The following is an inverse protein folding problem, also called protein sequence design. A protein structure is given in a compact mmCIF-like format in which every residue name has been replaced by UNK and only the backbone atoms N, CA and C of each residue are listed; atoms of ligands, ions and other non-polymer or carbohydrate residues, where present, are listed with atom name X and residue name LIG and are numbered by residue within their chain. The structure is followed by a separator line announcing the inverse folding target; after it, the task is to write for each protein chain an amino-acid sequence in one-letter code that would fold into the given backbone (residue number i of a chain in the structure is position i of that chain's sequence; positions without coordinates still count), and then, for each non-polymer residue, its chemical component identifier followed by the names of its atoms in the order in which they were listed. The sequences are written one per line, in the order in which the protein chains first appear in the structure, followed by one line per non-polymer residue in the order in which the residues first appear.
data_IF_945496747258
#
_entry.id   IF_945496747258
#
_cell.length_a   1.000
_cell.length_b   1.000
_cell.length_c   1.000
_cell.angle_alpha   90.00
_cell.angle_beta   90.00
_cell.angle_gamma   90.00
#
_symmetry.space_group_name_H-M   'P 1'
#
loop_
_entity.id
_entity.type
_entity.pdbx_description
1 polymer ?
#
# COMPACT_ATOMS: atom_id res chain seq x y z
N UNK A 1 14.80 21.15 -8.29
CA UNK A 1 14.88 20.92 -7.15
C UNK A 1 16.23 20.22 -6.74
N UNK A 2 16.25 20.93 -5.47
CA UNK A 2 18.07 20.02 -4.48
C UNK A 2 17.06 19.33 -3.97
N UNK A 3 18.53 18.24 -4.35
CA UNK A 3 18.08 17.14 -3.35
C UNK A 3 19.40 17.02 -1.95
N UNK A 4 18.70 17.92 -1.24
CA UNK A 4 19.96 17.85 -0.50
C UNK A 4 20.37 17.07 0.68
N UNK A 5 19.55 15.98 1.28
CA UNK A 5 19.48 15.37 2.44
C UNK A 5 20.37 14.01 1.59
N UNK A 6 20.58 13.40 0.36
CA UNK A 6 20.46 12.38 -0.68
C UNK A 6 22.05 13.43 -0.85
N UNK A 7 22.62 14.08 -1.51
CA UNK A 7 23.92 14.28 -1.42
C UNK A 7 24.51 14.65 -0.04
N UNK A 8 23.80 14.75 0.79
CA UNK A 8 24.21 15.03 2.39
C UNK A 8 25.25 13.66 2.81
N UNK A 9 24.29 12.42 2.02
CA UNK A 9 24.82 11.27 2.11
C UNK A 9 26.10 11.38 1.52
N UNK A 10 26.51 11.60 0.41
CA UNK A 10 27.94 11.08 -0.48
C UNK A 10 28.89 12.64 -0.11
N UNK A 11 28.35 13.58 0.06
CA UNK A 11 29.58 14.58 -0.02
C UNK A 11 29.67 15.42 1.27
N UNK A 12 28.11 15.07 2.09
CA UNK A 12 28.09 16.07 3.15
C UNK A 12 28.11 15.63 4.90
N UNK A 13 27.24 15.51 5.73
CA UNK A 13 27.85 15.67 7.12
C UNK A 13 26.99 14.48 7.40
N UNK A 14 26.05 13.42 6.37
CA UNK A 14 25.26 12.14 6.40
C UNK A 14 26.43 11.08 6.08
N UNK A 15 27.91 11.09 5.59
CA UNK A 15 28.28 10.43 5.31
C UNK A 15 28.38 8.97 6.12
N UNK A 16 28.42 7.53 5.91
CA UNK A 16 28.37 6.52 6.69
C UNK A 16 30.04 6.47 7.19
N UNK A 17 30.79 6.45 6.05
CA UNK A 17 32.45 6.89 6.58
C UNK A 17 32.78 7.40 7.38
N UNK A 18 31.64 8.61 7.38
CA UNK A 18 32.21 9.85 8.55
C UNK A 18 32.05 9.42 10.10
N UNK A 19 30.78 9.13 10.41
CA UNK A 19 30.17 8.79 11.27
C UNK A 19 31.39 8.40 12.87
N UNK A 20 30.92 9.29 13.66
CA UNK A 20 31.58 9.03 14.96
C UNK A 20 31.81 7.48 15.25
N UNK A 21 31.88 7.27 16.40
CA UNK A 21 32.23 5.46 17.05
C UNK A 21 31.08 5.74 18.13
N UNK A 22 30.38 7.16 18.45
CA UNK A 22 29.29 7.23 19.23
C UNK A 22 28.21 7.49 18.78
N UNK A 23 28.18 7.34 17.00
CA UNK A 23 27.04 7.54 16.54
C UNK A 23 25.60 5.95 16.78
N UNK A 24 26.33 5.49 16.53
CA UNK A 24 25.53 4.21 17.12
C UNK A 24 24.44 4.34 18.39
N UNK A 25 25.05 4.68 19.88
CA UNK A 25 25.02 4.91 20.74
C UNK A 25 24.05 6.05 20.66
N UNK A 26 23.90 7.65 19.88
CA UNK A 26 23.14 8.50 19.72
C UNK A 26 22.03 8.27 19.02
N UNK A 27 21.88 7.43 18.27
CA UNK A 27 20.84 6.79 17.28
C UNK A 27 20.13 5.79 18.04
N UNK A 28 20.75 5.02 19.11
CA UNK A 28 20.50 4.29 19.97
C UNK A 28 19.18 5.01 20.56
N UNK A 29 19.23 5.85 21.19
CA UNK A 29 18.90 6.92 22.70
C UNK A 29 17.65 7.59 21.75
N UNK A 30 17.82 8.09 20.92
CA UNK A 30 17.02 9.69 19.64
C UNK A 30 16.20 9.43 18.84
N UNK A 31 16.33 8.14 18.09
CA UNK A 31 15.65 7.46 17.12
C UNK A 31 13.94 7.63 17.84
N UNK A 32 13.33 8.51 17.28
CA UNK A 32 11.38 8.80 17.91
C UNK A 32 11.22 7.78 16.87
N UNK A 33 9.88 7.62 17.00
CA UNK A 33 8.88 6.29 16.50
C UNK A 33 8.32 7.49 14.97
N UNK A 34 8.18 8.74 15.25
CA UNK A 34 7.66 9.54 14.18
C UNK A 34 8.99 9.75 13.46
N UNK A 35 10.31 9.49 13.67
CA UNK A 35 11.15 9.19 12.72
C UNK A 35 11.18 7.94 11.34
N UNK A 36 10.97 6.91 12.27
CA UNK A 36 10.76 5.88 11.48
C UNK A 36 9.27 5.53 10.73
N UNK A 37 8.66 5.47 11.47
CA UNK A 37 6.96 5.50 11.18
C UNK A 37 6.07 6.41 11.65
N UNK A 38 6.20 7.82 10.69
CA UNK A 38 5.32 8.57 10.34
C UNK A 38 3.56 8.26 10.36
N UNK A 39 2.90 8.47 11.11
CA UNK A 39 0.90 8.28 10.67
C UNK A 39 0.69 8.78 10.08
N UNK A 40 0.16 10.59 10.48
CA UNK A 40 -0.72 11.22 10.00
C UNK A 40 -0.09 11.63 8.83
N UNK A 41 0.83 12.22 8.75
CA UNK A 41 1.71 13.00 7.65
C UNK A 41 3.46 12.91 7.69
N UNK A 42 3.59 12.16 6.70
CA UNK A 42 5.11 12.62 6.42
C UNK A 42 5.97 13.74 6.75
N UNK A 43 5.43 14.58 7.40
CA UNK A 43 5.75 15.88 7.75
C UNK A 43 6.01 15.59 9.47
N UNK A 44 5.96 14.68 9.79
CA UNK A 44 6.09 14.14 11.21
C UNK A 44 7.03 13.58 11.56
N UNK A 45 8.40 12.98 10.66
CA UNK A 45 9.72 12.36 10.21
C UNK A 45 10.27 13.72 9.97
N UNK A 46 9.84 14.81 9.25
CA UNK A 46 10.79 15.58 8.65
C UNK A 46 10.95 16.83 10.08
N UNK A 47 9.92 16.79 10.64
CA UNK A 47 10.05 17.35 11.92
C UNK A 47 11.10 16.53 13.42
N UNK A 48 10.79 15.01 13.17
CA UNK A 48 11.78 14.48 13.93
C UNK A 48 13.28 14.45 13.92
N UNK A 49 13.59 14.73 12.38
CA UNK A 49 14.90 14.72 11.39
C UNK A 49 15.58 15.81 12.03
N UNK A 50 14.76 17.32 11.93
CA UNK A 50 15.36 18.22 12.51
C UNK A 50 15.57 18.72 13.68
N UNK A 51 14.79 17.65 14.57
CA UNK A 51 15.13 17.98 16.22
C UNK A 51 16.09 16.66 16.20
N UNK A 52 16.75 15.91 15.86
CA UNK A 52 17.32 15.18 15.74
C UNK A 52 18.72 15.31 15.50
N UNK A 53 18.94 16.44 14.18
CA UNK A 53 20.18 17.07 14.10
C UNK A 53 19.85 18.54 13.82
N UNK A 54 19.50 18.89 14.77
CA UNK A 54 19.45 20.29 15.25
C UNK A 54 20.76 21.44 15.03
N UNK A 55 21.51 20.82 15.05
CA UNK A 55 23.04 21.08 15.25
C UNK A 55 23.75 21.02 13.50
N UNK A 56 22.99 20.27 13.06
CA UNK A 56 23.65 20.54 11.11
C UNK A 56 22.30 21.30 10.60
N UNK A 57 22.19 22.61 10.59
CA UNK A 57 21.16 22.90 10.09
C UNK A 57 21.53 23.33 8.45
N UNK A 58 22.43 22.75 7.89
CA UNK A 58 22.73 22.27 6.19
C UNK A 58 21.96 21.96 5.59
N UNK A 59 21.43 20.97 6.61
CA UNK A 59 20.63 19.66 6.12
C UNK A 59 19.15 20.16 5.69
N UNK A 60 18.99 21.17 5.83
CA UNK A 60 17.13 21.89 6.09
C UNK A 60 17.58 22.94 5.22
N UNK A 61 18.64 23.04 4.26
CA UNK A 61 18.04 24.48 3.20
C UNK A 61 17.25 24.01 2.57
N UNK A 62 16.68 25.26 1.51
CA UNK A 62 15.62 24.90 0.51
C UNK A 62 15.90 24.34 -0.52
N UNK A 63 15.12 23.62 -1.06
CA UNK A 63 14.99 22.63 -1.79
C UNK A 63 15.01 23.26 -3.67
N UNK A 64 14.30 24.56 -3.28
CA UNK A 64 13.63 25.51 -4.25
C UNK A 64 12.52 25.06 -4.85
N UNK A 65 11.62 24.26 -3.98
CA UNK A 65 10.28 24.29 -4.21
C UNK A 65 9.20 24.71 -3.57
N UNK A 66 9.87 25.43 -2.40
CA UNK A 66 9.58 26.75 -1.57
C UNK A 66 8.30 27.59 -2.09
N UNK A 67 9.14 28.23 -3.36
CA UNK A 67 8.55 29.15 -4.46
C UNK A 67 6.71 28.76 -4.88
N UNK A 68 6.59 27.24 -5.16
CA UNK A 68 5.61 26.83 -5.23
C UNK A 68 4.77 26.74 -3.90
N UNK A 69 4.96 26.15 -3.22
CA UNK A 69 4.35 25.83 -1.66
C UNK A 69 3.67 27.19 -1.26
N UNK A 70 3.99 28.18 -1.51
CA UNK A 70 3.13 29.82 -1.48
C UNK A 70 2.30 30.13 -2.23
N UNK A 71 2.17 29.19 -3.27
CA UNK A 71 0.77 29.59 -4.21
C UNK A 71 -0.20 29.10 -3.46
N UNK A 72 -1.51 29.62 -4.04
CA UNK A 72 -3.13 29.50 -4.17
C UNK A 72 -3.05 27.79 -4.03
N UNK A 73 -3.69 27.04 -3.35
CA UNK A 73 -4.39 25.96 -3.04
C UNK A 73 -5.34 25.71 -4.34
N UNK A 74 -5.33 24.23 -4.79
CA UNK A 74 -6.26 23.47 -6.38
C UNK A 74 -7.41 23.30 -4.56
N UNK A 75 -8.48 22.30 -5.21
CA UNK A 75 -9.56 21.62 -4.57
C UNK A 75 -8.75 20.52 -3.91
N UNK A 76 -7.30 19.88 -4.47
CA UNK A 76 -6.92 18.50 -4.61
C UNK A 76 -6.47 18.46 -3.03
N UNK A 77 -7.29 17.44 -2.41
CA UNK A 77 -6.49 16.98 -0.87
C UNK A 77 -6.14 15.74 -0.84
N UNK A 78 -5.13 15.60 -0.86
CA UNK A 78 -4.08 13.99 -0.98
C UNK A 78 -2.85 14.12 -0.10
N UNK A 79 -2.75 13.76 0.89
CA UNK A 79 -1.41 13.84 1.54
C UNK A 79 -0.36 12.23 0.57
N UNK A 80 0.90 12.06 0.55
CA UNK A 80 1.72 11.05 0.30
C UNK A 80 2.40 10.60 1.71
N UNK A 81 1.78 9.76 1.89
CA UNK A 81 2.26 8.94 3.31
C UNK A 81 3.20 7.91 3.37
N UNK A 82 3.26 7.39 1.94
CA UNK A 82 3.68 5.96 1.86
C UNK A 82 3.93 6.05 0.17
N UNK A 83 5.41 4.77 0.40
CA UNK A 83 5.51 4.69 -1.49
C UNK A 83 4.65 4.50 -2.24
N UNK A 84 4.61 4.93 -2.87
CA UNK A 84 3.83 5.03 -4.09
C UNK A 84 4.27 4.21 -5.48
N UNK A 85 5.79 3.52 -5.58
CA UNK A 85 6.58 2.55 -6.31
C UNK A 85 7.10 1.68 -5.16
N UNK A 86 6.84 0.33 -5.09
CA UNK A 86 7.67 -0.29 -4.29
C UNK A 86 8.91 -0.56 -4.69
N UNK A 87 9.77 -0.86 -3.44
CA UNK A 87 11.37 -0.90 -3.30
C UNK A 87 11.54 -1.71 -2.69
N UNK A 88 12.36 -2.78 -3.18
CA UNK A 88 13.53 -3.56 -2.24
C UNK A 88 14.33 -2.58 -1.53
N UNK A 89 14.24 -3.07 -0.37
CA UNK A 89 15.07 -2.39 0.57
C UNK A 89 15.48 -3.98 1.30
N UNK A 90 16.92 -3.72 1.82
CA UNK A 90 17.46 -4.78 2.79
C UNK A 90 16.98 -4.53 4.22
N UNK A 91 16.47 -5.14 5.29
CA UNK A 91 16.37 -4.70 6.23
C UNK A 91 17.73 -4.24 7.02
N UNK A 92 17.78 -3.82 8.15
CA UNK A 92 18.53 -3.35 8.64
C UNK A 92 19.22 -4.29 9.66
N UNK A 93 20.54 -4.52 9.97
CA UNK A 93 20.93 -5.24 11.35
C UNK A 93 21.43 -4.37 12.16
N UNK A 94 21.84 -3.35 12.34
CA UNK A 94 22.04 -2.33 12.98
C UNK A 94 21.43 -1.39 13.28
N UNK A 95 21.67 -0.59 14.55
CA UNK A 95 20.91 0.87 14.43
C UNK A 95 21.08 1.84 13.56
N UNK A 96 22.70 2.25 12.97
CA UNK A 96 23.08 2.76 12.54
C UNK A 96 22.43 2.71 11.11
N UNK A 97 22.44 1.51 10.67
CA UNK A 97 21.83 0.86 8.96
C UNK A 97 20.42 1.27 9.42
N UNK A 98 19.66 1.17 10.69
CA UNK A 98 17.67 1.32 11.12
C UNK A 98 18.17 3.02 10.93
N UNK A 99 19.06 3.66 11.43
CA UNK A 99 18.75 5.69 10.97
C UNK A 99 18.52 5.39 9.83
N UNK A 100 19.44 5.06 9.16
CA UNK A 100 19.49 5.16 7.20
C UNK A 100 18.10 4.54 6.93
N UNK A 101 18.12 3.49 6.95
CA UNK A 101 16.99 3.32 6.46
C UNK A 101 15.55 4.16 6.07
N UNK A 102 15.41 4.47 7.70
CA UNK A 102 14.09 5.51 7.65
C UNK A 102 14.63 7.10 7.19
N UNK A 103 15.43 7.11 7.08
CA UNK A 103 15.86 8.35 7.03
C UNK A 103 15.63 8.47 4.89
N UNK A 104 16.15 7.15 4.47
CA UNK A 104 16.11 7.48 2.77
C UNK A 104 14.67 6.81 2.49
N UNK A 105 14.34 6.21 3.20
CA UNK A 105 12.97 5.76 2.82
C UNK A 105 11.42 6.87 3.27
N UNK A 106 11.83 7.48 4.45
CA UNK A 106 10.88 8.71 4.64
C UNK A 106 11.13 9.81 3.91
N UNK A 107 12.11 10.14 3.53
CA UNK A 107 12.69 11.31 2.63
C UNK A 107 11.96 10.94 1.50
N UNK A 108 12.55 9.85 0.79
CA UNK A 108 12.40 9.80 -0.94
C UNK A 108 10.40 10.27 -0.69
N UNK A 109 9.61 9.34 0.28
CA UNK A 109 8.02 10.09 0.36
C UNK A 109 7.80 11.29 0.09
N UNK A 110 8.82 11.92 1.35
CA UNK A 110 8.32 13.44 1.66
C UNK A 110 8.54 14.00 0.72
N UNK A 111 9.62 13.70 -0.39
CA UNK A 111 10.10 14.55 -1.72
C UNK A 111 9.14 14.32 -2.85
N UNK A 112 8.67 13.40 -2.61
CA UNK A 112 7.29 12.90 -3.73
C UNK A 112 5.99 13.39 -3.03
N UNK A 113 5.90 13.50 -1.62
CA UNK A 113 4.86 14.82 -1.24
C UNK A 113 4.50 15.82 -1.51
N UNK A 114 6.29 15.91 -1.56
CA UNK A 114 6.48 17.44 -2.34
C UNK A 114 6.36 18.40 -3.57
N UNK A 115 6.93 17.24 -4.48
CA UNK A 115 6.26 17.58 -5.80
C UNK A 115 4.89 17.22 -6.10
N UNK A 116 4.27 16.55 -5.84
CA UNK A 116 2.98 16.53 -5.41
C UNK A 116 2.38 17.56 -5.40
N UNK A 117 2.65 18.43 -4.11
CA UNK A 117 2.03 19.27 -3.60
C UNK A 117 2.20 20.59 -4.18
N UNK A 118 3.20 20.72 -5.14
CA UNK A 118 3.88 21.52 -5.33
C UNK A 118 3.56 21.81 -7.24
N UNK A 119 2.93 20.54 -7.64
CA UNK A 119 2.42 20.30 -9.33
C UNK A 119 0.89 20.80 -9.07
N UNK A 120 0.15 20.50 -7.88
CA UNK A 120 -0.80 20.56 -7.76
C UNK A 120 -1.28 22.34 -7.11
N UNK A 121 -0.47 23.12 -7.55
CA UNK A 121 -0.27 24.51 -6.71
C UNK A 121 -1.68 25.06 -8.25
N UNK A 122 -2.03 26.32 -8.06
CA UNK A 122 -2.84 26.76 -8.74
C UNK A 122 -1.45 28.03 -9.47
N UNK A 123 -0.94 27.25 -10.31
CA UNK A 123 0.23 27.52 -11.29
C UNK A 123 0.24 27.02 -12.54
N UNK A 124 0.85 27.94 -13.22
CA UNK A 124 1.13 27.45 -15.13
C UNK A 124 1.88 26.31 -15.23
N UNK A 125 1.76 25.74 -16.52
CA UNK A 125 1.70 24.80 -16.84
C UNK A 125 3.00 23.95 -17.04
N UNK A 126 3.78 25.69 -17.45
CA UNK A 126 5.35 25.81 -17.48
C UNK A 126 5.88 25.74 -16.17
N UNK A 127 5.55 25.98 -15.51
CA UNK A 127 6.04 25.74 -13.84
C UNK A 127 5.59 24.38 -13.43
N UNK A 128 4.65 23.74 -13.61
CA UNK A 128 4.46 22.19 -13.12
C UNK A 128 5.31 21.48 -14.21
N UNK A 129 6.17 21.62 -15.25
CA UNK A 129 7.10 21.00 -16.21
C UNK A 129 8.15 21.74 -15.75
N UNK A 130 8.56 22.59 -15.38
CA UNK A 130 9.69 23.19 -14.68
C UNK A 130 9.85 21.98 -13.39
N UNK A 131 9.11 22.20 -12.36
CA UNK A 131 8.90 21.01 -10.84
C UNK A 131 9.39 19.76 -11.27
N UNK A 132 8.77 19.28 -12.45
CA UNK A 132 8.78 17.72 -12.96
C UNK A 132 10.20 17.67 -13.38
N UNK A 133 10.54 18.23 -14.48
CA UNK A 133 11.90 17.88 -15.50
C UNK A 133 13.12 18.68 -14.05
N UNK A 134 12.87 19.34 -13.39
CA UNK A 134 13.96 19.93 -12.71
C UNK A 134 14.59 18.31 -11.51
N UNK A 135 12.90 18.11 -11.30
CA UNK A 135 13.14 16.52 -10.16
C UNK A 135 13.87 15.84 -10.99
N UNK A 136 13.35 15.33 -12.18
CA UNK A 136 14.27 14.16 -12.67
C UNK A 136 15.44 13.93 -13.28
N UNK A 137 15.68 15.58 -13.51
CA UNK A 137 16.66 15.56 -13.87
C UNK A 137 18.36 15.98 -12.89
N UNK A 138 17.53 16.02 -11.52
CA UNK A 138 18.31 16.07 -10.37
C UNK A 138 18.61 14.71 -9.29
N UNK A 139 17.15 14.00 -9.56
CA UNK A 139 17.61 12.63 -9.29
C UNK A 139 18.11 11.94 -10.53
N UNK A 140 18.54 12.09 -11.84
CA UNK A 140 19.49 11.44 -12.63
C UNK A 140 21.12 11.86 -11.93
N UNK A 141 21.28 13.35 -12.39
CA UNK A 141 22.68 13.72 -12.28
C UNK A 141 23.03 12.97 -10.63
N UNK A 142 22.30 12.39 -9.54
CA UNK A 142 22.58 12.08 -8.43
C UNK A 142 22.94 10.55 -9.06
N UNK A 143 21.92 10.07 -9.79
CA UNK A 143 22.49 8.25 -10.01
C UNK A 143 23.97 8.41 -10.44
N UNK A 144 23.85 9.45 -11.67
CA UNK A 144 25.02 9.14 -12.47
C UNK A 144 26.22 9.66 -11.37
N UNK A 145 26.36 10.41 -10.60
CA UNK A 145 27.58 10.97 -9.31
C UNK A 145 27.90 9.25 -8.85
N UNK A 146 26.24 9.04 -7.97
CA UNK A 146 26.84 7.35 -7.31
C UNK A 146 27.68 6.61 -8.12
N UNK A 147 27.29 6.65 -9.26
CA UNK A 147 27.33 5.40 -9.98
C UNK A 147 29.28 5.88 -10.55
N UNK A 148 29.47 7.06 -10.89
CA UNK A 148 30.81 7.18 -10.87
C UNK A 148 31.69 7.40 -10.09
N UNK A 149 31.53 7.91 -8.77
CA UNK A 149 32.09 7.61 -7.22
C UNK A 149 32.23 6.06 -6.50
N UNK A 150 31.50 5.61 -6.59
CA UNK A 150 31.04 4.25 -6.10
C UNK A 150 32.37 3.32 -6.10
N UNK A 151 32.83 3.24 -6.85
CA UNK A 151 34.55 2.61 -6.59
C UNK A 151 35.37 3.07 -6.27
N UNK A 152 35.23 4.60 -5.29
CA UNK A 152 36.30 5.53 -4.73
C UNK A 152 35.91 5.25 -3.24
N UNK A 153 34.14 4.85 -3.12
CA UNK A 153 33.92 5.09 -1.70
C UNK A 153 34.66 3.99 -0.97
N UNK A 154 34.26 4.02 0.41
CA UNK A 154 34.43 3.01 1.39
C UNK A 154 33.99 1.69 1.52
N UNK A 155 35.12 0.36 1.15
CA UNK A 155 33.99 -0.59 0.84
C UNK A 155 33.80 -1.33 2.71
N UNK A 156 32.96 -0.77 3.35
CA UNK A 156 32.54 -1.19 4.32
C UNK A 156 30.91 -1.84 4.14
N UNK A 157 31.00 -2.36 5.69
CA UNK A 157 29.14 -2.93 5.61
C UNK A 157 28.53 -1.95 5.79
N UNK A 158 29.02 -0.73 6.11
CA UNK A 158 27.67 0.51 6.38
C UNK A 158 27.73 0.95 5.15
N UNK A 159 28.75 1.29 4.82
CA UNK A 159 29.17 2.10 3.39
C UNK A 159 27.94 1.52 2.45
N UNK A 160 28.54 -0.02 2.02
CA UNK A 160 27.69 -0.64 1.34
C UNK A 160 26.49 -0.75 1.32
N UNK A 161 25.87 -0.96 2.51
CA UNK A 161 24.28 -1.21 2.86
C UNK A 161 23.57 0.77 2.53
N UNK A 162 24.14 1.58 3.46
CA UNK A 162 23.89 2.77 2.51
C UNK A 162 23.49 3.18 1.35
N UNK A 163 24.55 2.85 0.65
CA UNK A 163 24.86 2.92 -0.81
C UNK A 163 23.74 2.76 -1.50
N UNK A 164 23.73 0.92 -1.14
CA UNK A 164 22.29 -0.03 -1.77
C UNK A 164 20.61 0.76 -1.42
N UNK A 165 20.79 1.05 -0.16
CA UNK A 165 19.53 2.11 0.52
C UNK A 165 19.33 3.09 -0.33
N UNK A 166 20.17 4.25 -0.94
CA UNK A 166 20.44 5.80 -1.37
C UNK A 166 19.56 4.96 -2.87
N UNK A 167 20.52 4.37 -3.80
CA UNK A 167 20.31 4.29 -4.64
C UNK A 167 19.14 3.35 -5.32
N UNK A 168 18.27 2.57 -4.71
CA UNK A 168 16.74 1.82 -4.45
C UNK A 168 16.03 2.97 -4.33
N UNK A 169 16.53 3.97 -3.35
CA UNK A 169 15.40 5.43 -3.02
C UNK A 169 15.04 6.22 -3.71
N UNK A 170 16.66 6.24 -5.04
CA UNK A 170 16.57 7.34 -5.80
C UNK A 170 15.53 6.59 -7.12
N UNK A 171 15.86 5.70 -7.19
CA UNK A 171 15.49 4.82 -8.58
C UNK A 171 14.10 4.93 -8.24
N UNK A 172 13.63 4.95 -6.90
CA UNK A 172 12.40 5.10 -6.45
C UNK A 172 11.40 5.91 -6.64
N UNK A 173 12.29 7.34 -6.13
CA UNK A 173 11.87 8.66 -6.51
C UNK A 173 11.46 8.73 -7.77
N UNK A 174 12.85 8.55 -8.76
CA UNK A 174 12.78 8.74 -10.55
C UNK A 174 11.35 8.41 -10.94
N UNK A 175 11.06 6.97 -10.48
CA UNK A 175 9.67 6.30 -10.94
C UNK A 175 8.45 6.76 -10.53
N UNK A 176 8.59 6.90 -9.33
CA UNK A 176 7.18 7.89 -8.75
C UNK A 176 6.82 9.08 -9.73
N UNK A 177 8.07 10.44 -9.60
CA UNK A 177 7.95 11.26 -10.66
C UNK A 177 7.38 10.60 -12.30
N UNK A 178 8.14 9.70 -12.63
CA UNK A 178 7.66 9.50 -14.35
C UNK A 178 6.30 9.00 -14.44
N UNK A 179 5.65 8.07 -13.57
CA UNK A 179 4.81 7.67 -13.55
C UNK A 179 3.43 8.48 -13.34
N UNK A 180 3.63 9.22 -12.26
CA UNK A 180 2.87 10.38 -12.07
C UNK A 180 2.75 11.42 -13.22
N UNK A 181 3.72 11.73 -14.54
CA UNK A 181 3.78 12.89 -14.55
C UNK A 181 4.20 12.63 -16.33
N UNK A 182 3.71 11.81 -16.94
CA UNK A 182 4.42 10.98 -18.19
C UNK A 182 4.44 12.61 -19.36
N UNK A 183 3.48 13.24 -18.98
CA UNK A 183 3.45 14.30 -20.05
C UNK A 183 4.03 15.53 -20.02
N UNK A 184 4.39 15.84 -18.65
CA UNK A 184 5.09 16.69 -18.45
C UNK A 184 6.88 16.36 -18.34
N UNK A 185 7.28 15.14 -18.77
CA UNK A 185 8.90 15.04 -19.07
C UNK A 185 9.41 15.49 -20.02
N UNK A 186 11.10 15.65 -20.63
CA UNK A 186 11.11 16.26 -21.44
C UNK A 186 11.73 14.74 -22.53
N UNK A 187 11.74 13.94 -21.84
CA UNK A 187 12.34 12.50 -22.58
C UNK A 187 11.15 11.50 -22.23
N UNK A 188 11.11 10.23 -23.35
CA UNK A 188 10.23 9.02 -22.40
C UNK A 188 10.85 8.83 -20.74
N UNK A 189 10.20 8.26 -20.24
CA UNK A 189 10.27 7.74 -19.14
C UNK A 189 11.81 6.68 -18.83
N UNK A 190 12.61 6.53 -18.12
CA UNK A 190 13.66 5.98 -17.90
C UNK A 190 14.08 4.61 -17.92
N UNK A 191 14.66 3.99 -18.93
CA UNK A 191 14.58 2.71 -18.87
C UNK A 191 15.33 1.76 -18.10
N UNK A 192 15.38 0.68 -17.74
CA UNK A 192 16.34 -0.15 -16.74
C UNK A 192 17.96 0.18 -17.20
N UNK A 193 18.20 0.11 -18.75
CA UNK A 193 19.31 -0.13 -19.18
C UNK A 193 19.85 1.37 -18.63
N UNK A 194 19.10 2.51 -18.69
CA UNK A 194 19.61 3.92 -18.66
C UNK A 194 19.91 4.01 -16.98
N UNK A 195 19.22 3.50 -16.19
CA UNK A 195 19.19 3.48 -15.06
C UNK A 195 20.80 2.99 -14.71
N UNK A 196 20.56 1.63 -14.61
CA UNK A 196 21.70 0.35 -14.48
C UNK A 196 22.85 0.54 -15.33
N UNK A 197 22.50 0.51 -16.23
CA UNK A 197 23.90 0.97 -17.40
C UNK A 197 24.46 1.55 -17.41
N UNK A 198 23.47 3.01 -17.49
CA UNK A 198 24.67 4.36 -17.86
C UNK A 198 24.86 5.11 -17.10
N UNK A 199 23.75 5.29 -15.74
CA UNK A 199 24.03 6.16 -14.79
C UNK A 199 24.99 6.00 -13.64
N UNK A 200 24.22 4.26 -13.40
CA UNK A 200 24.83 3.54 -12.13
C UNK A 200 26.26 2.90 -12.72
N UNK A 201 26.15 2.40 -13.95
CA UNK A 201 27.59 1.52 -14.02
C UNK A 201 27.68 0.49 -13.60
N UNK A 202 26.42 -0.30 -13.44
CA UNK A 202 26.12 -1.34 -12.38
C UNK A 202 25.64 -2.64 -13.70
N UNK A 203 25.87 -4.08 -13.28
CA UNK A 203 24.58 -4.57 -14.00
C UNK A 203 23.17 -4.33 -14.08
N UNK A 204 22.42 -4.56 -14.83
CA UNK A 204 21.00 -4.44 -14.97
C UNK A 204 20.67 -5.40 -14.45
N UNK A 205 19.68 -5.12 -13.27
CA UNK A 205 18.92 -6.27 -12.67
C UNK A 205 17.44 -6.65 -13.51
N UNK A 206 17.65 -7.77 -13.02
CA UNK A 206 16.04 -8.76 -13.72
C UNK A 206 14.83 -8.04 -12.73
N UNK A 207 15.18 -7.75 -11.68
CA UNK A 207 13.99 -7.29 -10.75
C UNK A 207 13.28 -5.89 -11.68
N UNK A 208 11.90 -6.46 -11.43
CA UNK A 208 10.90 -4.73 -11.50
C UNK A 208 11.23 -3.66 -11.00
N UNK A 209 11.14 -2.68 -11.51
CA UNK A 209 11.42 -1.48 -10.69
C UNK A 209 10.37 -0.55 -10.53
N UNK A 210 9.22 -0.67 -11.39
CA UNK A 210 7.59 -0.01 -11.58
C UNK A 210 6.91 -0.66 -11.23
N UNK A 211 6.78 -1.62 -10.14
CA UNK A 211 5.81 -2.34 -8.96
C UNK A 211 4.77 -0.64 -8.75
N UNK A 212 3.63 -0.78 -9.04
CA UNK A 212 2.97 0.38 -7.99
C UNK A 212 2.04 -0.50 -7.33
N UNK A 213 2.12 0.29 -6.10
CA UNK A 213 1.02 0.55 -4.95
C UNK A 213 -0.45 1.31 -5.17
N UNK A 214 -1.21 0.70 -3.81
CA UNK A 214 -2.42 1.19 -4.34
C UNK A 214 -2.85 2.50 -3.95
N UNK A 215 -1.77 3.91 -3.00
CA UNK A 215 -1.71 4.47 -2.98
C UNK A 215 -1.24 5.47 -4.37
N UNK A 216 -0.40 5.04 -5.25
CA UNK A 216 -0.15 5.19 -6.61
C UNK A 216 -1.19 5.62 -7.34
N UNK A 217 -2.52 4.43 -7.08
CA UNK A 217 -3.68 4.51 -8.21
C UNK A 217 -4.80 5.56 -7.64
N UNK A 218 -4.30 6.36 -6.16
CA UNK A 218 -5.09 7.05 -5.64
C UNK A 218 -4.45 8.52 -6.50
N UNK A 219 -3.14 8.80 -6.17
CA UNK A 219 -2.33 9.95 -6.27
C UNK A 219 -2.78 10.22 -7.66
N UNK A 220 -2.92 9.36 -9.14
CA UNK A 220 -2.97 9.22 -10.30
C UNK A 220 -4.16 9.47 -10.75
N UNK A 221 -4.96 8.74 -9.78
CA UNK A 221 -7.04 9.15 -10.31
C UNK A 221 -7.19 10.80 -9.95
N UNK A 222 -6.25 11.58 -8.66
CA UNK A 222 -6.61 12.84 -8.05
C UNK A 222 -6.18 13.27 -9.10
N UNK A 223 -4.58 13.43 -9.49
CA UNK A 223 -3.98 14.07 -11.09
C UNK A 223 -5.28 14.58 -12.15
N UNK A 224 -5.57 12.82 -12.95
CA UNK A 224 -6.19 12.81 -13.68
C UNK A 224 -7.59 14.19 -13.22
N UNK A 225 -7.98 14.26 -12.85
CA UNK A 225 -9.23 15.40 -11.93
C UNK A 225 -10.61 14.29 -12.95
N UNK A 226 -10.63 13.45 -12.07
CA UNK A 226 -11.38 12.10 -11.74
C UNK A 226 -11.66 11.59 -10.32
N UNK A 227 -12.76 12.98 -10.34
CA UNK A 227 -13.60 12.77 -8.64
C UNK A 227 -13.58 11.57 -8.58
N UNK A 228 -12.61 11.76 -6.94
CA UNK A 228 -12.53 10.29 -5.86
C UNK A 228 -12.69 8.94 -7.41
N UNK A 229 -11.61 8.38 -7.59
CA UNK A 229 -11.95 7.09 -7.75
C UNK A 229 -12.09 6.22 -6.98
N UNK A 230 -13.36 6.37 -5.95
CA UNK A 230 -14.11 5.35 -5.47
C UNK A 230 -13.83 3.72 -6.32
N UNK A 231 -12.76 2.74 -5.98
CA UNK A 231 -12.63 1.26 -6.64
C UNK A 231 -13.39 1.35 -7.19
N UNK A 232 -13.35 0.64 -8.61
CA UNK A 232 -14.61 0.76 -9.17
C UNK A 232 -15.42 -0.28 -7.85
N UNK A 233 -16.75 0.02 -7.72
CA UNK A 233 -16.97 -0.70 -6.35
C UNK A 233 -17.11 -2.04 -6.71
N UNK A 234 -15.76 -3.16 -6.46
CA UNK A 234 -15.80 -4.23 -7.05
C UNK A 234 -17.04 -4.73 -7.95
N UNK A 235 -17.14 -4.58 -9.09
CA UNK A 235 -18.62 -4.78 -9.59
C UNK A 235 -19.42 -6.52 -9.78
N UNK A 236 -18.15 -7.02 -9.66
CA UNK A 236 -18.23 -8.14 -9.04
C UNK A 236 -18.72 -8.70 -8.03
N UNK A 237 -20.12 -8.69 -7.87
CA UNK A 237 -20.58 -9.35 -6.66
C UNK A 237 -20.23 -10.39 -6.03
N UNK A 238 -19.77 -9.98 -5.31
CA UNK A 238 -18.96 -11.08 -3.72
C UNK A 238 -19.88 -10.95 -2.48
N UNK A 239 -19.54 -12.21 -1.68
CA UNK A 239 -19.97 -12.20 -0.05
C UNK A 239 -18.50 -11.21 0.44
N UNK A 240 -17.36 -10.98 0.21
CA UNK A 240 -16.63 -10.60 0.69
C UNK A 240 -16.40 -10.82 1.98
N UNK A 241 -15.99 -12.14 1.97
CA UNK A 241 -15.57 -12.90 3.26
C UNK A 241 -14.00 -12.31 3.98
N UNK A 242 -14.00 -11.86 4.93
CA UNK A 242 -12.39 -11.41 5.84
C UNK A 242 -11.97 -12.15 6.63
N UNK A 243 -11.89 -13.28 6.88
CA UNK A 243 -11.54 -14.33 7.74
C UNK A 243 -10.68 -15.09 7.65
N UNK A 244 -9.99 -16.17 8.57
CA UNK A 244 -9.49 -17.24 8.33
C UNK A 244 -10.30 -18.15 7.51
N UNK A 245 -9.57 -19.13 5.67
CA UNK A 245 -10.15 -19.67 5.60
C UNK A 245 -10.76 -20.90 5.37
N UNK A 246 -9.64 -21.55 6.20
CA UNK A 246 -9.39 -22.83 7.39
C UNK A 246 -10.15 -22.82 8.23
N UNK A 247 -10.51 -21.68 8.77
CA UNK A 247 -11.96 -21.97 9.96
C UNK A 247 -12.85 -21.86 9.46
N UNK A 248 -13.10 -21.00 8.44
CA UNK A 248 -14.32 -20.92 7.44
C UNK A 248 -14.90 -22.47 7.08
N UNK A 249 -13.51 -23.21 6.18
CA UNK A 249 -14.24 -24.64 6.21
C UNK A 249 -14.50 -25.38 7.59
N UNK A 250 -14.23 -25.75 8.63
CA UNK A 250 -14.00 -26.18 9.76
C UNK A 250 -15.64 -25.41 9.87
N UNK A 251 -16.18 -24.75 9.94
CA UNK A 251 -17.43 -24.21 10.26
C UNK A 251 -18.58 -24.48 9.95
N UNK A 252 -18.08 -24.70 8.50
CA UNK A 252 -18.69 -25.07 7.24
C UNK A 252 -19.46 -26.76 7.19
N UNK A 253 -18.04 -27.46 7.52
CA UNK A 253 -17.98 -28.77 8.03
C UNK A 253 -18.85 -29.17 9.02
N UNK A 254 -18.85 -28.32 9.90
CA UNK A 254 -19.34 -28.93 11.43
C UNK A 254 -20.68 -28.51 10.96
N UNK A 255 -21.43 -27.31 10.47
CA UNK A 255 -22.30 -26.50 10.37
C UNK A 255 -23.31 -27.70 9.39
N UNK A 256 -22.33 -28.53 8.06
CA UNK A 256 -22.94 -29.52 7.70
C UNK A 256 -22.92 -31.28 8.34
N UNK A 257 -22.38 -31.33 9.30
CA UNK A 257 -22.67 -32.31 9.83
C UNK A 257 -23.39 -32.49 11.10
N UNK A 258 -24.01 -31.32 11.62
CA UNK A 258 -24.32 -31.38 12.96
C UNK A 258 -25.92 -31.11 12.26
N UNK A 259 -26.00 -30.07 11.60
CA UNK A 259 -27.23 -29.83 11.39
C UNK A 259 -28.01 -29.86 9.56
N UNK A 260 -27.28 -30.51 8.68
CA UNK A 260 -27.60 -31.41 7.65
C UNK A 260 -27.70 -30.25 7.02
N UNK A 261 -26.60 -28.89 6.83
CA UNK A 261 -26.96 -27.58 6.30
C UNK A 261 -27.20 -27.67 4.88
N UNK A 262 -26.65 -28.17 4.14
CA UNK A 262 -26.39 -29.01 2.01
C UNK A 262 -27.39 -29.96 2.67
N UNK A 263 -27.77 -29.90 0.87
CA UNK A 263 -28.29 -31.59 0.43
C UNK A 263 -27.44 -31.81 -0.24
N UNK A 264 -27.50 -32.86 -0.48
CA UNK A 264 -26.34 -34.10 -1.41
C UNK A 264 -25.85 -33.59 -2.67
N UNK A 265 -26.55 -32.81 -3.24
CA UNK A 265 -25.85 -31.98 -4.17
C UNK A 265 -25.62 -30.46 -4.31
N UNK A 266 -25.34 -30.11 -3.05
CA UNK A 266 -24.08 -29.37 -2.45
C UNK A 266 -23.24 -29.74 -1.70
N UNK A 267 -21.59 -29.88 -2.13
CA UNK A 267 -20.64 -29.91 -1.29
C UNK A 267 -19.87 -28.97 0.14
N UNK A 268 -19.63 -28.93 0.85
CA UNK A 268 -18.87 -28.20 1.90
C UNK A 268 -18.09 -27.56 0.89
N UNK A 269 -17.35 -27.89 0.24
CA UNK A 269 -16.43 -27.40 -0.36
C UNK A 269 -16.61 -26.36 -1.55
N UNK A 270 -18.21 -26.86 -2.13
CA UNK A 270 -18.56 -25.63 -2.75
C UNK A 270 -19.09 -24.93 -2.06
N UNK A 271 -20.08 -24.73 -1.00
CA UNK A 271 -20.21 -23.72 -0.56
C UNK A 271 -19.17 -22.97 0.26
N UNK A 272 -18.74 -23.18 0.67
CA UNK A 272 -17.33 -22.41 1.06
C UNK A 272 -16.93 -21.68 -0.14
N UNK A 273 -16.55 -22.05 -1.28
CA UNK A 273 -16.13 -22.03 -2.56
C UNK A 273 -16.87 -20.36 -3.00
N UNK A 274 -18.04 -20.81 -2.59
CA UNK A 274 -19.57 -19.09 -3.42
C UNK A 274 -19.18 -18.41 -2.00
N UNK A 275 -18.95 -18.95 -0.23
CA UNK A 275 -19.06 -17.63 0.45
C UNK A 275 -17.53 -17.20 0.49
N UNK A 276 -15.95 -17.51 -0.20
CA UNK A 276 -15.17 -16.68 -0.57
C UNK A 276 -14.56 -16.59 -1.90
N UNK A 277 -15.54 -16.07 -2.81
CA UNK A 277 -15.62 -15.86 -4.30
C UNK A 277 -15.03 -14.41 -4.48
N UNK A 278 -14.46 -14.35 -4.82
CA UNK A 278 -14.23 -12.89 -5.44
C UNK A 278 -15.09 -12.17 -6.73
N UNK A 279 -15.80 -13.10 -7.26
CA UNK A 279 -16.74 -12.70 -8.16
C UNK A 279 -17.76 -14.09 -8.32
N UNK A 280 -19.37 -13.79 -8.03
CA UNK A 280 -20.26 -14.56 -7.97
C UNK A 280 -21.19 -14.71 -9.39
N UNK A 281 -20.64 -13.80 -10.64
CA UNK A 281 -21.36 -13.60 -11.54
C UNK A 281 -20.63 -14.67 -12.71
N UNK A 282 -19.39 -15.69 -12.30
CA UNK A 282 -18.69 -16.15 -13.21
C UNK A 282 -19.19 -17.31 -12.57
N UNK A 283 -19.63 -18.25 -13.07
CA UNK A 283 -19.10 -20.08 -12.71
C UNK A 283 -19.45 -20.28 -11.41
N UNK A 284 -20.12 -19.55 -10.54
CA UNK A 284 -20.28 -19.89 -8.97
C UNK A 284 -21.33 -21.37 -8.86
N UNK A 285 -21.21 -22.27 -8.47
CA UNK A 285 -22.22 -23.43 -7.75
C UNK A 285 -23.36 -22.69 -7.43
N UNK A 286 -24.39 -23.79 -7.31
CA UNK A 286 -25.87 -23.18 -6.99
C UNK A 286 -25.65 -24.17 -5.21
N UNK A 287 -26.70 -23.41 -4.41
CA UNK A 287 -25.90 -23.69 -3.12
C UNK A 287 -27.67 -24.21 -2.55
N UNK A 288 -27.47 -26.04 -2.32
CA UNK A 288 -29.05 -26.47 -2.23
C UNK A 288 -28.93 -26.26 -0.98
N UNK A 289 -30.20 -25.95 0.45
CA UNK A 289 -29.92 -25.77 1.52
C UNK A 289 -30.58 -27.35 2.31
N UNK A 290 -30.55 -27.86 2.63
CA UNK A 290 -31.17 -28.90 3.68
C UNK A 290 -31.77 -28.70 4.92
N UNK A 291 -31.44 -27.87 5.63
CA UNK A 291 -32.04 -27.00 7.29
C UNK A 291 -33.17 -26.53 6.72
N UNK A 292 -33.65 -25.72 7.65
CA UNK A 292 -35.19 -25.23 7.90
C UNK A 292 -34.24 -23.76 7.89
N UNK A 293 -35.39 -22.94 6.42
CA UNK A 293 -35.15 -21.73 6.52
C UNK A 293 -34.46 -20.55 7.55
N UNK A 294 -35.73 -20.75 8.86
CA UNK A 294 -34.83 -20.23 10.23
C UNK A 294 -33.83 -20.02 10.80
N UNK A 295 -33.31 -21.92 10.77
CA UNK A 295 -31.60 -22.23 10.80
C UNK A 295 -31.00 -21.33 9.91
N UNK A 296 -30.82 -21.40 8.72
CA UNK A 296 -30.09 -20.67 7.88
C UNK A 296 -29.95 -19.38 7.70
N UNK A 297 -31.40 -18.40 8.37
CA UNK A 297 -31.34 -16.90 8.53
C UNK A 297 -31.20 -16.68 9.80
N UNK A 298 -30.70 -17.47 10.79
CA UNK A 298 -29.49 -17.21 11.80
C UNK A 298 -28.77 -17.25 12.02
N UNK A 299 -27.78 -18.57 11.13
CA UNK A 299 -26.56 -18.62 10.74
C UNK A 299 -26.23 -16.96 9.62
N UNK A 300 -26.88 -17.37 8.92
CA UNK A 300 -26.04 -15.77 7.85
C UNK A 300 -26.20 -14.70 8.87
N UNK A 301 -27.20 -14.33 9.90
CA UNK A 301 -27.35 -13.25 10.90
C UNK A 301 -26.09 -12.98 11.99
N UNK A 302 -25.17 -14.13 11.96
CA UNK A 302 -24.26 -14.58 12.96
C UNK A 302 -22.90 -14.67 12.36
N UNK A 303 -23.03 -15.05 11.27
CA UNK A 303 -21.93 -14.62 10.14
C UNK A 303 -21.83 -13.44 9.20
N UNK A 304 -22.37 -12.69 9.40
CA UNK A 304 -22.73 -11.09 8.91
C UNK A 304 -21.31 -10.28 9.39
N UNK A 305 -20.64 -10.71 10.83
CA UNK A 305 -19.76 -9.88 11.08
C UNK A 305 -18.63 -10.12 10.22
N UNK A 306 -18.63 -11.00 9.83
CA UNK A 306 -16.96 -11.64 9.25
C UNK A 306 -17.22 -11.98 7.72
N UNK A 307 -18.11 -10.57 6.77
CA UNK A 307 -18.40 -10.42 5.62
C UNK A 307 -18.67 -9.43 5.35
N UNK A 308 -18.15 -8.97 4.37
CA UNK A 308 -18.71 -7.30 3.84
C UNK A 308 -20.23 -7.03 3.26
N UNK A 309 -20.46 -8.31 2.75
CA UNK A 309 -21.80 -8.11 2.09
C UNK A 309 -22.66 -9.78 2.12
N UNK A 310 -22.54 -10.44 3.32
CA UNK A 310 -23.27 -11.70 3.14
C UNK A 310 -24.41 -11.17 4.14
N UNK A 311 -25.70 -10.79 3.23
CA UNK A 311 -26.72 -10.52 4.24
C UNK A 311 -28.29 -11.35 3.08
N UNK A 312 -29.03 -11.00 3.71
CA UNK A 312 -30.67 -11.23 2.67
C UNK A 312 -30.45 -10.60 1.73
N UNK A 313 -30.18 -9.78 1.44
CA UNK A 313 -30.17 -8.73 -0.09
C UNK A 313 -29.15 -9.35 -1.19
N UNK A 314 -28.12 -9.69 -0.38
CA UNK A 314 -26.97 -9.97 -1.01
C UNK A 314 -27.13 -11.58 -1.85
N UNK A 315 -27.55 -12.28 -0.35
CA UNK A 315 -28.50 -13.50 -0.81
C UNK A 315 -29.12 -14.14 -2.09
N UNK A 316 -30.12 -13.08 -1.87
CA UNK A 316 -30.91 -13.09 -3.05
C UNK A 316 -30.41 -12.41 -4.46
N UNK A 317 -30.00 -11.59 -4.61
CA UNK A 317 -29.15 -11.05 -5.53
C UNK A 317 -27.93 -12.01 -6.42
N UNK A 318 -27.50 -13.29 -5.53
CA UNK A 318 -26.46 -13.93 -5.83
C UNK A 318 -27.24 -15.06 -6.79
N UNK A 319 -28.68 -15.38 -6.67
CA UNK A 319 -29.56 -16.28 -7.34
C UNK A 319 -29.14 -17.76 -7.66
N UNK A 320 -27.77 -17.87 -6.47
CA UNK A 320 -27.28 -19.15 -6.21
C UNK A 320 -27.95 -20.04 -5.09
N UNK A 321 -28.69 -19.27 -4.33
CA UNK A 321 -29.03 -20.08 -2.92
C UNK A 321 -30.75 -20.74 -3.21
N UNK A 322 -30.88 -22.15 -2.99
CA UNK A 322 -32.04 -22.63 -3.00
C UNK A 322 -32.36 -23.40 -1.65
N UNK A 323 -33.50 -22.95 -0.84
CA UNK A 323 -34.21 -23.43 -0.04
C UNK A 323 -33.78 -25.19 0.11
N UNK A 324 -34.77 -25.42 1.67
CA UNK A 324 -35.04 -27.19 1.47
C UNK A 324 -36.14 -27.38 0.26
N UNK A 325 -37.40 -27.11 0.14
CA UNK A 325 -37.66 -27.13 -1.04
C UNK A 325 -37.75 -26.92 -2.16
N UNK A 326 -36.33 -26.49 -2.88
CA UNK A 326 -35.89 -26.23 -4.07
C UNK A 326 -36.28 -24.69 -4.84
N UNK A 327 -36.97 -24.37 -3.86
CA UNK A 327 -37.11 -23.00 -4.27
C UNK A 327 -35.93 -21.86 -3.95
N UNK A 328 -35.89 -21.01 -4.83
CA UNK A 328 -35.00 -19.84 -5.11
C UNK A 328 -35.27 -19.15 -3.88
N UNK A 329 -34.26 -18.89 -2.69
CA UNK A 329 -34.40 -18.01 -1.61
C UNK A 329 -34.80 -16.79 -2.16
N UNK A 330 -35.60 -16.14 -1.37
CA UNK A 330 -35.77 -14.00 -1.59
C UNK A 330 -35.30 -13.73 -0.06
N UNK A 331 -35.27 -12.48 -0.54
CA UNK A 331 -34.63 -11.94 0.75
C UNK A 331 -35.97 -11.48 2.14
N UNK A 332 -36.96 -11.37 1.20
CA UNK A 332 -38.50 -11.59 2.29
C UNK A 332 -38.47 -12.82 2.82
N UNK A 333 -37.47 -14.10 2.23
CA UNK A 333 -37.99 -14.97 2.90
C UNK A 333 -37.06 -15.66 4.24
N UNK A 334 -35.58 -14.54 4.28
CA UNK A 334 -34.72 -14.85 5.45
C UNK A 334 -35.33 -13.73 6.77
N UNK A 335 -36.01 -12.19 6.22
CA UNK A 335 -36.40 -11.47 7.43
C UNK A 335 -37.24 -12.07 7.86
N UNK A 336 -38.27 -12.65 7.13
CA UNK A 336 -39.70 -13.39 7.78
C UNK A 336 -39.06 -14.62 9.08
N UNK A 337 -38.31 -15.06 8.77
CA UNK A 337 -37.85 -16.10 9.59
C UNK A 337 -36.62 -15.90 10.21
N UNK A 338 -36.29 -14.26 10.51
CA UNK A 338 -35.50 -13.96 11.49
C UNK A 338 -36.15 -14.47 13.26
N UNK A 339 -35.51 -15.61 13.45
CA UNK A 339 -36.21 -15.84 14.86
C UNK A 339 -34.75 -15.95 15.75
N UNK A 340 -34.82 -15.91 17.23
CA UNK A 340 -33.37 -15.58 17.93
C UNK A 340 -33.31 -17.09 18.49
N UNK A 341 -34.02 -18.10 18.21
CA UNK A 341 -34.19 -19.29 19.01
C UNK A 341 -34.47 -20.14 17.73
N UNK A 342 -33.97 -20.59 16.34
CA UNK A 342 -34.06 -21.81 15.89
C UNK A 342 -33.63 -23.10 16.41
N UNK A 343 -34.23 -23.90 16.27
CA UNK A 343 -33.83 -25.36 16.19
C UNK A 343 -32.93 -25.32 16.17
N UNK A 344 -31.75 -26.36 16.86
CA UNK A 344 -30.08 -26.33 17.24
C UNK A 344 -29.41 -25.56 17.42
N UNK A 345 -30.13 -24.06 17.70
CA UNK A 345 -29.22 -22.55 18.32
C UNK A 345 -28.08 -23.36 18.90
N UNK A 346 -28.18 -23.60 19.81
CA UNK A 346 -26.83 -23.63 20.67
C UNK A 346 -25.86 -24.68 20.36
N UNK A 347 -26.28 -25.59 19.57
CA UNK A 347 -25.33 -26.37 18.64
C UNK A 347 -24.56 -25.50 17.61
N UNK A 348 -25.53 -24.29 16.89
CA UNK A 348 -25.01 -23.84 15.86
C UNK A 348 -23.76 -22.57 16.40
N UNK A 349 -24.52 -21.96 17.49
CA UNK A 349 -23.22 -21.31 18.43
C UNK A 349 -22.41 -21.65 18.87
N UNK A 350 -22.54 -22.79 19.02
CA UNK A 350 -20.92 -23.06 19.55
C UNK A 350 -19.82 -23.47 18.13
N UNK A 351 -20.68 -24.03 17.31
CA UNK A 351 -19.91 -24.14 16.11
C UNK A 351 -19.08 -22.61 15.74
N UNK A 352 -20.33 -21.56 15.31
CA UNK A 352 -20.23 -20.42 14.83
C UNK A 352 -18.61 -19.70 16.13
N UNK A 353 -18.73 -20.24 17.40
CA UNK A 353 -17.44 -19.73 17.98
C UNK A 353 -16.43 -19.91 17.40
N UNK A 354 -16.16 -21.01 16.66
CA UNK A 354 -14.72 -21.66 15.72
C UNK A 354 -14.13 -20.37 14.37
N UNK A 355 -15.18 -19.74 14.19
CA UNK A 355 -14.63 -18.66 13.16
C UNK A 355 -14.28 -17.41 14.19
#
# INVERSE_FOLDING_TARGET
MELVVFKNILYGELKPWQLANEATKFYRQNLTIEFQNPKESIQEYYTAFKELHSDKPGLFKADGLEVYLLQADTEIELNINAPLVEATLEAPLTTTQKFYHYLLKNETTRLTDRIFQCFNKDISDIDKKGIVQSAVKSIKDLLLKVGTDQTSLPDDDLTNYVIAQLISNLVRLLKETELLYPDYLQSVPSTKQEVFGELLNMPVLESIIDITTPLYHTAKAVLAGVDTYQLPKDSRFSFGFTGDADNLKTVIYSLNRQIELLKDETTADQFQAVLTSKNLQIGASQIHLNCETTQFSYIVGKLEHSFTNFNPTSIEQSNLFYSKKGNLLKRNNLYKNKNSYPKQQTEIDNILKQL
#
